data_IF_000143637956
#
_entry.id   IF_000143637956
#
_cell.length_a   1.000
_cell.length_b   1.000
_cell.length_c   1.000
_cell.angle_alpha   90.00
_cell.angle_beta   90.00
_cell.angle_gamma   90.00
#
_symmetry.space_group_name_H-M   'P 1'
#
loop_
_entity.id
_entity.type
_entity.pdbx_description
1 polymer ?
#
# COMPACT_ATOMS: atom_id res chain seq x y z
N UNK A 1 17.02 4.26 -8.01
CA UNK A 1 16.69 3.85 -9.72
C UNK A 1 14.91 3.36 -9.50
N UNK A 2 14.08 4.55 -9.78
CA UNK A 2 12.75 3.50 -9.62
C UNK A 2 12.36 2.32 -10.58
N UNK A 3 11.50 1.14 -9.60
CA UNK A 3 11.91 -0.54 -10.50
C UNK A 3 10.83 0.53 -12.05
N UNK A 4 10.98 -0.23 -13.19
CA UNK A 4 10.08 -0.36 -14.31
C UNK A 4 9.13 -1.24 -14.10
N UNK A 5 8.03 -0.65 -14.72
CA UNK A 5 7.02 -1.43 -15.33
C UNK A 5 7.00 -3.11 -15.41
N UNK A 6 8.26 -3.24 -16.53
CA UNK A 6 8.84 -4.52 -16.69
C UNK A 6 9.49 -5.17 -15.59
N UNK A 7 9.91 -4.59 -14.64
CA UNK A 7 10.22 -5.24 -13.26
C UNK A 7 9.26 -6.02 -12.82
N UNK A 8 8.26 -5.08 -12.50
CA UNK A 8 6.87 -5.67 -11.67
C UNK A 8 6.39 -6.36 -12.44
N UNK A 9 5.93 -6.31 -13.52
CA UNK A 9 5.25 -7.87 -14.21
C UNK A 9 5.99 -8.65 -14.19
N UNK A 10 7.28 -9.01 -14.37
CA UNK A 10 8.48 -9.80 -13.99
C UNK A 10 8.27 -10.62 -12.81
N UNK A 11 8.32 -10.11 -11.77
CA UNK A 11 8.09 -9.90 -10.45
C UNK A 11 6.72 -10.63 -10.07
N UNK A 12 5.50 -9.95 -10.82
CA UNK A 12 4.24 -11.08 -10.70
C UNK A 12 4.10 -12.46 -11.80
N UNK A 13 4.81 -12.32 -13.05
CA UNK A 13 5.10 -13.77 -13.41
C UNK A 13 5.90 -14.90 -12.18
N UNK A 14 6.74 -14.04 -11.81
CA UNK A 14 7.14 -15.38 -10.73
C UNK A 14 6.32 -15.58 -9.34
N UNK A 15 5.85 -15.06 -8.96
CA UNK A 15 5.17 -15.21 -7.90
C UNK A 15 3.90 -16.03 -8.28
N UNK A 16 3.15 -15.94 -9.52
CA UNK A 16 2.13 -16.87 -10.12
C UNK A 16 2.84 -17.90 -10.29
N UNK A 17 4.22 -18.30 -10.57
CA UNK A 17 4.52 -19.63 -10.73
C UNK A 17 4.82 -20.37 -9.70
N UNK A 18 4.45 -19.84 -8.32
CA UNK A 18 5.17 -20.79 -7.68
C UNK A 18 3.63 -22.01 -7.04
N UNK A 19 3.40 -22.81 -6.43
CA UNK A 19 2.20 -23.48 -6.12
C UNK A 19 1.30 -23.29 -5.65
N UNK A 20 0.01 -22.49 -5.92
CA UNK A 20 -0.76 -22.47 -4.98
C UNK A 20 -1.22 -22.44 -4.29
N UNK A 21 -0.84 -24.03 -3.79
CA UNK A 21 -1.75 -24.54 -2.54
C UNK A 21 -0.70 -23.90 -1.62
N UNK A 22 0.56 -23.34 -1.87
CA UNK A 22 1.16 -23.01 -0.61
C UNK A 22 0.71 -21.31 -0.42
N UNK A 23 -0.42 -20.88 -1.17
CA UNK A 23 -1.17 -19.34 -0.84
C UNK A 23 -0.14 -18.24 -1.00
N UNK A 24 0.61 -18.11 -2.25
CA UNK A 24 1.84 -17.45 -1.89
C UNK A 24 1.24 -15.95 -2.41
N UNK A 25 2.12 -14.94 -1.71
CA UNK A 25 1.64 -13.52 -1.61
C UNK A 25 1.64 -12.83 -3.68
N UNK A 26 0.17 -12.21 -3.77
CA UNK A 26 -0.15 -11.65 -4.59
C UNK A 26 1.04 -10.48 -5.21
N UNK A 27 1.03 -9.99 -6.45
CA UNK A 27 2.20 -8.74 -6.37
C UNK A 27 1.61 -7.16 -5.37
N UNK A 28 0.09 -7.28 -5.51
CA UNK A 28 -0.58 -6.48 -4.27
C UNK A 28 -0.31 -6.56 -2.96
N UNK A 29 -0.55 -7.80 -2.48
CA UNK A 29 -0.11 -8.51 -1.45
C UNK A 29 1.37 -7.85 -0.60
N UNK A 30 2.21 -8.70 -1.70
CA UNK A 30 3.62 -8.32 -1.66
C UNK A 30 4.16 -6.95 -1.12
N UNK A 31 3.39 -5.52 -1.74
CA UNK A 31 3.79 -4.56 -2.38
C UNK A 31 3.22 -3.91 -0.70
N UNK A 32 2.13 -4.20 -0.38
CA UNK A 32 1.42 -4.05 0.81
C UNK A 32 2.50 -4.28 2.21
N UNK A 33 2.91 -5.95 2.28
CA UNK A 33 3.57 -6.42 3.10
C UNK A 33 4.95 -6.08 3.48
N UNK A 34 5.67 -5.57 2.24
CA UNK A 34 7.27 -4.93 2.06
C UNK A 34 6.94 -3.62 2.43
N UNK A 35 6.19 -2.97 2.08
CA UNK A 35 5.66 -1.51 3.01
C UNK A 35 5.23 -1.55 4.57
N UNK A 36 4.78 -2.61 4.66
CA UNK A 36 4.45 -2.58 6.13
C UNK A 36 5.91 -3.03 7.35
N UNK A 37 6.61 -4.11 6.86
CA UNK A 37 7.77 -4.09 7.02
C UNK A 37 8.80 -3.04 7.15
N UNK A 38 8.51 -2.13 5.84
CA UNK A 38 9.63 -1.10 5.85
C UNK A 38 8.98 0.43 7.01
N UNK A 39 7.79 0.40 6.63
CA UNK A 39 7.18 1.15 8.23
C UNK A 39 7.21 0.70 9.61
N UNK A 40 7.70 -0.65 10.07
CA UNK A 40 7.59 -0.90 10.88
C UNK A 40 8.42 -0.20 12.07
N UNK A 41 7.74 -0.01 13.23
CA UNK A 41 8.95 1.05 13.79
C UNK A 41 10.36 0.33 14.49
N UNK A 42 10.39 -1.03 14.58
CA UNK A 42 11.04 -1.77 14.66
C UNK A 42 11.95 -2.55 13.36
N UNK A 43 12.91 -2.46 13.26
CA UNK A 43 14.18 -3.68 11.88
C UNK A 43 13.20 -4.97 11.92
N UNK A 44 12.64 -5.06 11.35
CA UNK A 44 12.48 -7.04 11.00
C UNK A 44 13.94 -7.24 9.53
N UNK A 45 14.77 -8.38 10.87
CA UNK A 45 15.99 -8.73 9.15
C UNK A 45 15.18 -9.89 8.59
N UNK A 46 15.49 -9.91 7.06
CA UNK A 46 15.19 -9.99 6.15
C UNK A 46 15.03 -11.47 6.22
N UNK A 47 15.55 -12.44 7.06
CA UNK A 47 15.28 -14.16 7.35
C UNK A 47 14.54 -14.29 8.32
N UNK A 48 13.46 -12.94 8.75
CA UNK A 48 12.23 -13.52 9.22
C UNK A 48 11.13 -12.85 8.76
N UNK A 49 11.05 -12.35 7.79
CA UNK A 49 9.83 -11.88 6.84
C UNK A 49 9.95 -12.24 5.50
N UNK A 50 11.03 -12.69 4.89
CA UNK A 50 11.11 -13.19 3.30
C UNK A 50 10.48 -14.75 3.33
N UNK A 51 10.65 -15.27 4.50
CA UNK A 51 9.90 -16.79 4.22
C UNK A 51 8.37 -16.43 4.23
N UNK A 52 7.51 -15.69 4.86
CA UNK A 52 5.51 -15.45 4.34
C UNK A 52 5.61 -14.88 2.85
N UNK A 53 6.72 -14.85 1.77
CA UNK A 53 6.08 -14.67 0.71
C UNK A 53 5.72 -15.32 0.10
N UNK A 54 6.10 -16.64 0.31
CA UNK A 54 6.45 -18.31 -0.12
C UNK A 54 5.02 -18.80 0.10
N UNK A 55 4.14 -18.14 1.08
CA UNK A 55 2.85 -18.86 1.57
C UNK A 55 2.71 -18.93 3.47
N UNK A 56 1.82 -19.27 3.71
CA UNK A 56 1.36 -19.51 5.49
C UNK A 56 2.36 -20.75 5.95
N UNK A 57 2.86 -21.54 5.59
CA UNK A 57 3.92 -22.67 5.48
C UNK A 57 5.17 -21.80 5.96
N UNK A 58 5.78 -20.58 4.97
CA UNK A 58 6.80 -20.18 5.23
C UNK A 58 7.97 -21.10 4.40
N UNK A 59 7.61 -22.42 3.80
CA UNK A 59 7.77 -23.01 2.89
C UNK A 59 7.86 -22.84 1.57
N UNK A 60 9.04 -22.30 0.69
CA UNK A 60 9.30 -21.99 -0.51
C UNK A 60 9.41 -23.48 -1.25
N UNK A 61 8.58 -24.22 -2.08
CA UNK A 61 8.54 -24.74 -3.65
C UNK A 61 8.94 -24.37 -4.36
N UNK A 62 10.62 -23.95 -4.76
CA UNK A 62 10.95 -23.63 -6.32
C UNK A 62 11.08 -24.55 -7.32
N UNK A 63 10.81 -24.92 -8.13
CA UNK A 63 11.35 -25.87 -9.25
C UNK A 63 13.06 -26.19 -9.43
N UNK A 64 13.46 -25.27 -9.25
CA UNK A 64 15.00 -25.18 -9.48
C UNK A 64 15.86 -24.21 -8.40
N UNK A 65 17.15 -24.45 -8.57
CA UNK A 65 18.07 -23.29 -7.54
C UNK A 65 17.64 -22.10 -8.67
N UNK A 66 17.63 -21.82 -9.87
CA UNK A 66 17.78 -20.78 -11.05
C UNK A 66 16.71 -19.92 -10.51
N UNK A 67 15.49 -20.80 -10.52
CA UNK A 67 14.29 -19.52 -10.55
C UNK A 67 14.22 -19.57 -9.02
N UNK A 68 14.51 -20.41 -7.52
CA UNK A 68 14.96 -19.91 -6.93
C UNK A 68 15.19 -18.31 -6.40
N UNK A 69 16.28 -17.98 -7.19
CA UNK A 69 17.57 -17.10 -7.21
C UNK A 69 16.92 -16.00 -7.82
N UNK A 70 16.19 -15.92 -8.99
CA UNK A 70 15.40 -15.11 -9.74
C UNK A 70 14.42 -14.65 -8.80
N UNK A 71 13.50 -15.26 -8.28
CA UNK A 71 12.47 -15.18 -7.46
C UNK A 71 12.95 -14.23 -6.52
N UNK A 72 13.82 -14.01 -5.51
CA UNK A 72 14.12 -14.11 -4.69
C UNK A 72 14.78 -12.58 -4.74
N UNK A 73 15.60 -12.72 -6.00
CA UNK A 73 16.22 -11.53 -6.61
C UNK A 73 15.39 -10.74 -6.77
N UNK A 74 14.21 -10.62 -7.24
CA UNK A 74 12.84 -10.04 -7.79
C UNK A 74 12.48 -8.98 -6.87
N UNK A 75 12.13 -10.18 -5.36
CA UNK A 75 11.26 -9.84 -4.21
C UNK A 75 12.14 -8.44 -3.46
N UNK A 76 13.83 -8.34 -3.37
CA UNK A 76 14.49 -7.95 -3.05
C UNK A 76 15.11 -6.64 -3.56
N UNK A 77 14.60 -6.56 -5.05
CA UNK A 77 14.92 -5.98 -5.93
C UNK A 77 13.78 -4.17 -5.88
N UNK A 78 12.17 -5.11 -5.70
CA UNK A 78 11.40 -4.57 -5.05
C UNK A 78 10.98 -3.89 -3.35
N UNK A 79 11.86 -4.45 -2.63
CA UNK A 79 12.18 -3.77 -1.08
C UNK A 79 12.65 -3.21 -1.30
N UNK A 80 14.06 -3.22 -1.85
CA UNK A 80 14.95 -1.87 -1.82
C UNK A 80 14.73 -0.75 -2.59
N UNK A 81 13.47 -0.75 -3.88
CA UNK A 81 12.84 0.52 -4.22
C UNK A 81 12.18 1.04 -3.40
N UNK A 82 11.01 0.31 -2.84
CA UNK A 82 10.20 0.55 -1.67
C UNK A 82 10.71 1.57 -0.55
N UNK A 83 12.01 0.94 -0.15
CA UNK A 83 12.81 1.33 0.73
C UNK A 83 13.44 2.51 0.18
N UNK A 84 14.12 3.03 -1.00
CA UNK A 84 14.47 3.95 -1.72
C UNK A 84 13.43 4.78 -1.55
N UNK A 85 12.11 4.92 -2.32
CA UNK A 85 11.28 5.70 -2.23
C UNK A 85 10.53 6.26 -1.01
N UNK A 86 10.71 5.77 0.25
CA UNK A 86 10.07 5.26 1.34
C UNK A 86 11.34 6.54 2.20
N UNK A 87 12.65 6.36 1.77
CA UNK A 87 13.50 7.38 2.10
C UNK A 87 13.70 8.51 1.80
N UNK A 88 13.59 8.58 0.44
CA UNK A 88 13.47 9.72 -0.58
C UNK A 88 12.05 11.04 -0.23
N UNK A 89 10.70 10.13 0.02
CA UNK A 89 9.54 11.24 -0.60
C UNK A 89 8.99 11.13 0.71
N UNK A 90 8.68 10.04 1.36
CA UNK A 90 7.57 9.29 2.44
C UNK A 90 6.35 9.15 1.72
N UNK A 91 6.66 9.44 0.02
CA UNK A 91 4.90 9.23 -0.45
C UNK A 91 5.40 7.96 -1.10
N UNK A 92 4.39 6.98 -1.08
CA UNK A 92 4.45 5.80 -1.86
C UNK A 92 2.89 5.91 -2.83
N UNK A 93 3.41 5.04 -4.11
CA UNK A 93 2.63 4.80 -4.58
C UNK A 93 2.14 3.16 -4.79
N UNK A 94 1.12 2.90 -3.63
CA UNK A 94 0.56 1.44 -3.76
C UNK A 94 0.07 0.70 -5.34
N UNK A 95 0.84 -0.45 -5.23
CA UNK A 95 0.47 -1.50 -6.35
C UNK A 95 -0.83 -1.95 -6.15
N UNK A 96 -1.96 -1.70 -6.71
CA UNK A 96 -3.47 -2.04 -6.18
C UNK A 96 -3.83 -2.88 -7.36
N UNK A 97 -4.36 -4.30 -7.38
CA UNK A 97 -5.29 -5.06 -8.28
C UNK A 97 -6.34 -4.36 -8.66
N UNK A 98 -6.96 -4.72 -9.98
CA UNK A 98 -8.15 -4.25 -10.92
C UNK A 98 -8.79 -5.67 -10.77
N UNK A 99 -10.51 -5.60 -10.59
CA UNK A 99 -11.49 -6.28 -11.02
C UNK A 99 -11.24 -6.82 -12.54
N UNK A 100 -11.34 -7.86 -13.22
CA UNK A 100 -11.04 -7.49 -14.70
C UNK A 100 -12.19 -7.54 -15.53
N UNK A 101 -13.59 -7.73 -14.47
CA UNK A 101 -14.85 -7.02 -15.26
C UNK A 101 -15.25 -5.99 -14.80
N UNK A 102 -15.43 -5.36 -13.43
CA UNK A 102 -15.74 -4.17 -13.17
C UNK A 102 -14.82 -2.99 -13.51
N UNK A 103 -13.49 -3.31 -13.25
CA UNK A 103 -11.79 -1.87 -13.46
C UNK A 103 -12.31 -1.62 -12.21
N UNK A 104 -12.88 -2.11 -11.30
CA UNK A 104 -12.96 -1.23 -9.51
C UNK A 104 -11.14 -1.57 -9.32
N UNK A 105 -10.88 -0.68 -8.62
CA UNK A 105 -9.60 -0.85 -7.86
C UNK A 105 -9.27 -1.67 -6.55
N UNK A 106 -8.71 -2.59 -6.71
CA UNK A 106 -8.79 -4.00 -5.47
C UNK A 106 -7.58 -3.41 -4.69
N UNK A 107 -8.00 -2.90 -3.78
CA UNK A 107 -7.18 -2.09 -2.67
C UNK A 107 -7.06 -3.82 -1.28
N UNK A 108 -7.83 -4.39 -1.14
CA UNK A 108 -8.13 -5.38 -0.22
C UNK A 108 -6.73 -6.37 0.10
N UNK A 109 -6.20 -6.69 -0.71
CA UNK A 109 -4.84 -7.44 -0.90
C UNK A 109 -3.90 -6.95 -0.72
N UNK A 110 -3.19 -5.60 -0.76
CA UNK A 110 -2.36 -4.83 0.02
C UNK A 110 -2.55 -4.69 1.12
N UNK A 111 -3.49 -4.11 1.68
CA UNK A 111 -4.38 -3.82 3.45
C UNK A 111 -3.72 -5.54 3.83
N UNK A 112 -4.46 -6.23 3.17
CA UNK A 112 -3.72 -7.73 3.79
C UNK A 112 -2.58 -8.29 4.12
N UNK A 113 -1.59 -7.92 3.21
CA UNK A 113 -0.15 -7.61 3.07
C UNK A 113 0.47 -7.42 4.16
N UNK A 114 -0.10 -5.49 4.24
CA UNK A 114 0.06 -4.83 5.47
C UNK A 114 -0.10 -5.24 6.94
N UNK A 115 -1.22 -5.58 6.94
CA UNK A 115 -1.50 -5.73 8.39
C UNK A 115 -0.61 -7.33 8.56
N UNK A 116 -0.53 -8.39 7.75
CA UNK A 116 0.48 -9.21 7.84
C UNK A 116 1.98 -8.93 8.28
N UNK A 117 2.39 -8.11 7.95
CA UNK A 117 3.25 -7.64 8.11
C UNK A 117 3.71 -7.01 9.64
N UNK A 118 2.68 -6.62 10.20
CA UNK A 118 2.52 -5.54 11.41
C UNK A 118 2.02 -6.97 12.10
N UNK A 119 1.90 -8.21 11.95
CA UNK A 119 1.53 -9.18 12.90
C UNK A 119 3.09 -9.73 13.79
N UNK A 120 4.04 -9.51 12.65
CA UNK A 120 5.32 -9.66 12.60
C UNK A 120 6.12 -9.05 14.22
N UNK A 121 5.38 -7.80 13.85
CA UNK A 121 6.10 -7.09 15.65
C UNK A 121 4.79 -6.42 15.96
N UNK A 122 3.81 -7.33 16.84
CA UNK A 122 2.83 -6.43 17.20
C UNK A 122 2.97 -5.51 18.21
N UNK A 123 4.03 -5.87 18.98
CA UNK A 123 4.45 -4.79 20.78
C UNK A 123 4.38 -3.77 19.63
N UNK A 124 5.64 -3.56 18.53
CA UNK A 124 6.01 -1.95 18.58
C UNK A 124 4.96 -1.57 17.70
N UNK A 125 3.93 -1.72 16.95
CA UNK A 125 2.92 -1.64 16.69
C UNK A 125 1.47 -1.17 17.80
N UNK A 126 1.62 -1.64 18.89
CA UNK A 126 0.99 -1.49 19.97
C UNK A 126 1.35 0.04 20.42
N UNK A 127 3.09 -0.04 21.04
CA UNK A 127 3.78 0.51 21.54
C UNK A 127 3.85 2.09 20.64
N UNK A 128 3.59 2.08 19.63
CA UNK A 128 3.60 3.08 18.39
C UNK A 128 2.02 3.80 18.64
N UNK A 129 1.15 2.80 18.42
CA UNK A 129 -0.58 3.43 18.69
C UNK A 129 -0.32 3.87 20.22
N UNK A 130 0.11 4.17 21.08
CA UNK A 130 0.02 4.03 22.60
C UNK A 130 0.65 5.45 22.70
N UNK A 131 1.84 5.52 21.86
CA UNK A 131 2.51 6.47 22.02
C UNK A 131 2.65 7.98 20.51
N UNK A 132 1.66 7.61 20.07
CA UNK A 132 1.35 8.11 19.07
C UNK A 132 0.62 9.65 19.20
N UNK A 133 0.15 10.81 18.27
CA UNK A 133 -0.45 11.76 18.35
C UNK A 133 -1.59 11.54 17.59
N UNK A 134 -3.00 12.13 17.88
CA UNK A 134 -4.32 11.59 17.68
C UNK A 134 -4.47 11.28 16.03
N UNK A 135 -3.96 12.13 15.06
CA UNK A 135 -4.09 11.86 14.01
C UNK A 135 -3.29 10.12 13.52
N UNK A 136 -1.88 10.03 14.01
CA UNK A 136 -1.47 8.55 13.94
C UNK A 136 -2.76 7.32 14.61
N UNK A 137 -2.60 7.92 15.82
CA UNK A 137 -3.64 6.84 16.10
C UNK A 137 -5.08 6.85 15.57
N UNK A 138 -5.66 7.77 14.96
CA UNK A 138 -7.02 7.65 14.07
C UNK A 138 -6.43 6.88 12.86
N UNK A 139 -5.23 6.94 12.19
CA UNK A 139 -4.41 6.17 11.05
C UNK A 139 -4.34 4.21 11.09
N UNK A 140 -3.80 4.44 12.47
CA UNK A 140 -3.58 3.21 12.55
C UNK A 140 -4.68 2.48 12.72
N UNK A 141 -6.08 2.71 13.43
CA UNK A 141 -7.89 2.62 13.55
C UNK A 141 -7.95 2.24 12.38
N UNK A 142 -7.53 3.14 11.41
CA UNK A 142 -8.42 3.42 10.29
C UNK A 142 -7.82 2.03 9.55
N UNK A 143 -6.40 1.58 9.00
CA UNK A 143 -6.01 0.53 8.21
C UNK A 143 -6.32 -0.40 9.02
N UNK A 144 -6.75 -0.51 10.14
CA UNK A 144 -7.34 -1.84 10.60
C UNK A 144 -8.78 -2.17 10.93
N UNK A 145 -9.38 -1.27 10.23
CA UNK A 145 -10.77 -1.52 10.10
C UNK A 145 -11.25 -1.65 8.41
N UNK A 146 -9.89 -1.32 7.77
CA UNK A 146 -9.66 -1.85 6.38
C UNK A 146 -9.86 -2.90 6.44
N UNK A 147 -8.64 -3.55 7.08
CA UNK A 147 -8.43 -5.19 7.46
C UNK A 147 -9.42 -5.74 7.85
N UNK A 148 -10.80 -5.06 8.93
CA UNK A 148 -12.00 -6.02 9.42
C UNK A 148 -12.54 -5.91 8.03
N UNK A 149 -13.16 -4.53 6.88
CA UNK A 149 -13.35 -4.76 5.78
C UNK A 149 -13.15 -5.89 4.85
N UNK A 150 -12.06 -5.92 4.45
CA UNK A 150 -11.73 -6.88 4.00
C UNK A 150 -11.55 -8.57 3.96
N UNK A 151 -12.02 -8.48 5.49
CA UNK A 151 -12.20 -9.82 6.14
C UNK A 151 -13.80 -10.07 6.16
N UNK A 152 -14.44 -9.03 5.78
CA UNK A 152 -15.77 -9.40 5.56
C UNK A 152 -16.37 -9.01 7.73
N UNK A 153 -15.61 -8.62 7.80
CA UNK A 153 -15.75 -9.20 9.97
C UNK A 153 -16.35 -7.20 10.43
N UNK A 154 -16.73 -6.43 9.50
CA UNK A 154 -16.43 -5.26 9.66
C UNK A 154 -18.31 -5.07 10.45
N UNK A 155 -18.27 -3.79 10.77
CA UNK A 155 -20.01 -3.75 11.35
C UNK A 155 -20.24 -2.51 10.84
N UNK A 156 -19.73 -1.92 10.04
CA UNK A 156 -19.94 -0.76 8.55
C UNK A 156 -21.40 -1.50 7.43
N UNK A 157 -22.23 -0.33 7.87
CA UNK A 157 -23.33 -0.60 6.58
C UNK A 157 -23.03 -1.06 5.09
N UNK A 158 -23.65 -1.75 4.57
CA UNK A 158 -22.95 -1.60 2.75
C UNK A 158 -22.82 -0.05 2.10
N UNK A 159 -23.82 0.90 2.53
CA UNK A 159 -23.01 2.02 1.99
C UNK A 159 -21.94 2.60 2.65
N UNK A 160 -21.72 2.03 3.92
CA UNK A 160 -20.22 2.96 4.75
C UNK A 160 -19.00 1.87 3.74
N UNK A 161 -19.25 0.60 3.78
CA UNK A 161 -18.71 -0.20 2.62
C UNK A 161 -18.18 0.64 1.47
N UNK A 162 -19.14 0.68 0.73
CA UNK A 162 -18.93 1.10 -0.71
C UNK A 162 -18.29 2.31 -0.96
N UNK A 163 -18.74 3.53 0.45
CA UNK A 163 -17.71 4.71 0.47
C UNK A 163 -16.23 4.28 0.55
N UNK A 164 -16.21 3.17 1.78
CA UNK A 164 -14.95 3.20 2.09
C UNK A 164 -14.25 2.55 0.59
N UNK A 165 -14.64 1.56 -0.18
CA UNK A 165 -13.86 1.06 -1.18
C UNK A 165 -13.62 2.23 -2.09
N UNK A 166 -14.28 3.21 -2.44
CA UNK A 166 -14.24 4.18 -3.31
C UNK A 166 -12.92 5.32 -2.88
N UNK A 167 -13.25 5.18 -1.48
CA UNK A 167 -11.84 6.10 -0.39
C UNK A 167 -10.66 5.56 -0.31
N UNK A 168 -11.01 4.29 -0.06
CA UNK A 168 -9.61 4.01 0.39
C UNK A 168 -8.12 3.26 -0.23
N UNK A 169 -8.28 3.24 -1.91
CA UNK A 169 -7.01 3.71 -2.33
C UNK A 169 -6.64 4.39 -2.58
N UNK A 170 -7.20 5.77 -2.43
CA UNK A 170 -6.58 7.29 -2.13
C UNK A 170 -6.06 7.88 -0.75
N UNK A 171 -6.53 7.35 0.16
CA UNK A 171 -6.07 7.76 1.51
C UNK A 171 -5.37 6.35 1.77
N UNK A 172 -4.63 5.79 1.68
CA UNK A 172 -3.94 4.76 2.08
C UNK A 172 -2.41 4.90 2.01
N UNK A 173 -2.11 5.83 0.89
CA UNK A 173 -0.89 6.79 0.66
C UNK A 173 -0.61 7.41 1.50
N UNK A 174 -1.67 7.89 1.99
CA UNK A 174 -1.60 9.01 3.46
C UNK A 174 -1.54 8.14 4.86
N UNK A 175 -2.31 7.60 5.17
CA UNK A 175 -1.63 6.59 5.43
C UNK A 175 -0.49 5.90 6.22
N UNK A 176 0.11 5.66 4.98
CA UNK A 176 1.59 5.05 5.11
C UNK A 176 2.23 6.41 5.76
N UNK A 177 2.38 7.29 5.12
CA UNK A 177 3.42 8.56 4.87
C UNK A 177 2.76 9.07 6.42
N UNK A 178 1.81 9.38 7.20
CA UNK A 178 1.64 9.56 8.59
C UNK A 178 1.95 9.09 9.26
N UNK A 179 2.33 7.27 9.37
CA UNK A 179 3.02 6.24 9.80
C UNK A 179 4.86 6.47 9.89
N UNK A 180 4.84 6.69 9.37
CA UNK A 180 6.61 6.44 8.73
C UNK A 180 7.03 7.94 9.09
N UNK A 181 6.56 9.36 9.18
CA UNK A 181 6.54 10.67 9.47
C UNK A 181 6.64 10.15 11.50
N UNK A 182 5.81 8.91 11.98
CA UNK A 182 5.76 9.12 13.16
C UNK A 182 6.86 7.69 13.72
N UNK A 183 7.17 6.63 13.28
CA UNK A 183 8.11 5.89 13.14
C UNK A 183 9.00 5.80 12.94
N UNK A 184 9.57 7.03 11.79
CA UNK A 184 10.91 6.89 11.38
C UNK A 184 10.98 8.73 11.30
N UNK A 185 11.10 9.54 12.41
CA UNK A 185 11.64 11.22 12.48
C UNK A 185 12.80 11.42 11.69
N UNK A 186 13.88 10.89 11.65
CA UNK A 186 15.22 10.74 11.17
C UNK A 186 15.11 11.03 9.73
N UNK A 187 13.60 10.17 9.18
CA UNK A 187 13.72 10.12 7.83
C UNK A 187 13.09 11.51 7.14
N UNK A 188 11.55 11.72 8.14
CA UNK A 188 10.86 12.59 8.02
C UNK A 188 11.93 14.31 8.06
N UNK A 189 12.77 14.64 8.89
CA UNK A 189 13.46 15.48 9.38
C UNK A 189 14.70 15.32 7.99
N UNK A 190 15.05 15.02 6.89
CA UNK A 190 15.68 14.64 5.67
C UNK A 190 14.67 15.55 4.49
N UNK A 191 13.54 15.19 4.91
CA UNK A 191 12.95 15.49 3.63
C UNK A 191 12.41 16.76 3.75
N UNK A 192 13.09 17.61 2.58
CA UNK A 192 12.56 19.25 2.60
C UNK A 192 10.94 19.14 2.84
N UNK A 193 10.57 20.44 3.27
CA UNK A 193 9.34 20.26 3.58
C UNK A 193 7.81 20.85 2.23
N UNK A 194 8.87 21.10 1.55
CA UNK A 194 8.24 21.29 0.15
C UNK A 194 7.80 19.89 -0.58
N UNK A 195 8.62 18.89 -0.18
CA UNK A 195 7.98 17.44 -0.56
C UNK A 195 7.36 16.41 0.63
N UNK A 196 7.49 16.95 1.44
CA UNK A 196 6.60 16.36 2.74
C UNK A 196 5.13 16.52 1.79
N UNK A 197 4.54 15.06 2.15
CA UNK A 197 3.44 15.43 1.21
C UNK A 197 2.30 16.77 2.18
N UNK A 198 2.29 17.85 1.27
CA UNK A 198 0.78 18.26 2.03
C UNK A 198 -0.59 17.49 1.71
N UNK A 199 -1.13 17.00 3.00
CA UNK A 199 -2.45 16.37 2.38
C UNK A 199 -2.69 16.92 0.65
N UNK A 200 -3.05 16.18 -0.17
CA UNK A 200 -3.60 17.19 -1.30
C UNK A 200 -5.30 17.07 -0.68
N UNK A 201 -5.36 18.64 -0.81
CA UNK A 201 -7.03 18.36 -0.44
C UNK A 201 -7.38 18.17 -1.30
N UNK A 202 -8.28 17.04 -1.53
CA UNK A 202 -8.45 16.67 -2.68
C UNK A 202 -9.68 17.76 -3.39
N UNK A 203 -8.98 17.83 -4.59
CA UNK A 203 -9.57 19.28 -5.56
C UNK A 203 -10.87 19.04 -5.18
N UNK A 204 -12.07 19.30 -4.86
CA UNK A 204 -13.22 19.38 -4.80
C UNK A 204 -13.33 19.68 -6.25
N UNK A 205 -14.45 18.29 -6.77
CA UNK A 205 -14.68 18.77 -8.15
C UNK A 205 -15.34 19.82 -8.30
N UNK A 206 -15.01 20.56 -9.64
CA UNK A 206 -14.85 21.65 -9.67
C UNK A 206 -16.77 21.98 -9.42
N UNK A 207 -17.09 23.14 -8.83
CA UNK A 207 -18.20 23.19 -8.47
C UNK A 207 -19.57 23.63 -10.04
N UNK A 208 -19.88 23.26 -10.37
CA UNK A 208 -21.05 23.09 -11.16
C UNK A 208 -21.02 24.78 -12.47
N UNK A 209 -20.51 25.91 -11.51
CA UNK A 209 -20.46 26.83 -12.07
C UNK A 209 -18.67 27.41 -11.86
N UNK A 210 -17.71 26.70 -11.73
CA UNK A 210 -16.72 26.90 -11.90
C UNK A 210 -15.89 26.94 -13.05
N UNK A 211 -14.93 27.35 -13.69
CA UNK A 211 -14.46 26.97 -14.68
C UNK A 211 -14.15 25.84 -15.08
N UNK A 212 -14.24 25.53 -16.24
CA UNK A 212 -13.98 24.23 -16.15
C UNK A 212 -12.35 23.66 -16.77
N UNK A 213 -11.63 23.04 -15.57
CA UNK A 213 -10.72 22.06 -15.34
C UNK A 213 -9.83 21.76 -16.52
N UNK A 214 -10.28 21.48 -18.10
CA UNK A 214 -10.16 21.50 -19.51
C UNK A 214 -9.32 22.64 -20.11
N UNK A 215 -9.36 23.63 -19.74
CA UNK A 215 -8.75 25.08 -19.98
C UNK A 215 -9.72 25.74 -21.02
N UNK A 216 -11.14 25.08 -21.53
CA UNK A 216 -12.32 25.56 -22.23
C UNK A 216 -12.74 27.17 -22.44
N UNK A 217 -12.35 27.68 -20.60
CA UNK A 217 -12.94 28.88 -20.16
C UNK A 217 -14.86 28.94 -20.21
N UNK A 218 -15.37 27.95 -20.12
CA UNK A 218 -16.24 27.40 -20.08
C UNK A 218 -17.00 27.11 -18.96
N UNK A 219 -18.01 26.99 -18.16
CA UNK A 219 -18.43 26.73 -17.01
C UNK A 219 -18.39 24.96 -16.65
N UNK A 220 -17.77 24.09 -15.58
CA UNK A 220 -17.85 22.40 -15.83
C UNK A 220 -19.28 22.00 -16.06
N UNK A 221 -20.16 22.04 -16.08
CA UNK A 221 -21.69 21.91 -16.51
C UNK A 221 -21.80 22.16 -17.90
N UNK A 222 -21.18 23.01 -18.27
CA UNK A 222 -21.45 23.24 -19.69
C UNK A 222 -20.26 22.70 -20.87
N UNK A 223 -19.45 21.94 -20.40
CA UNK A 223 -18.27 21.48 -20.96
C UNK A 223 -18.04 20.40 -20.74
N UNK A 224 -17.39 19.54 -19.51
CA UNK A 224 -16.85 18.23 -19.13
C UNK A 224 -17.83 17.50 -18.32
N UNK A 225 -18.52 18.16 -17.77
CA UNK A 225 -20.11 17.24 -17.12
C UNK A 225 -21.17 16.87 -17.70
N UNK A 226 -21.46 17.32 -19.62
CA UNK A 226 -21.79 16.92 -20.38
C UNK A 226 -21.71 15.79 -21.33
N UNK A 227 -20.73 15.21 -21.07
CA UNK A 227 -20.59 13.51 -21.85
C UNK A 227 -20.37 12.49 -21.09
#
# INVERSE_FOLDING_TARGET
MAQSDHDLDRLNVLLHALPIENMPMTLSELDGYLTGVLACPDVIPVSEWLQWVWGETGDAEFPDQKRAEETIGAVMAHYNALAQVMTQSLWLEPIYGADPISHETLWEPWINGFTRAMSLRPEAWSNLLDAADEETQATLIFLLALQDVSAGESRFSDEEIEQIDLEAPDLIPNCVATILHQSRPELAARIPANLSGKPLKAESKPGQNDPCACGSGRKYKQCCACN
#
